data_IF_270405000974
#
_entry.id   IF_270405000974
#
_cell.length_a   1.000
_cell.length_b   1.000
_cell.length_c   1.000
_cell.angle_alpha   90.00
_cell.angle_beta   90.00
_cell.angle_gamma   90.00
#
_symmetry.space_group_name_H-M   'P 1'
#
loop_
_entity.id
_entity.type
_entity.pdbx_description
1 polymer ?
#
# COMPACT_ATOMS: atom_id res chain seq x y z
N UNK A 1 -27.10 40.23 8.65
CA UNK A 1 -25.84 40.64 7.70
C UNK A 1 -24.94 40.08 7.40
N UNK A 2 -24.21 38.66 6.17
CA UNK A 2 -22.91 37.62 6.00
C UNK A 2 -21.50 38.82 6.33
N UNK A 3 -20.97 39.05 6.56
CA UNK A 3 -19.74 40.30 6.26
C UNK A 3 -19.08 39.42 5.42
N UNK A 4 -18.67 40.59 4.79
CA UNK A 4 -17.28 40.04 3.49
C UNK A 4 -16.40 38.77 3.88
N UNK A 5 -16.02 38.93 5.18
CA UNK A 5 -15.19 37.62 5.55
C UNK A 5 -15.98 36.13 5.65
N UNK A 6 -17.58 36.22 5.88
CA UNK A 6 -18.13 34.92 5.60
C UNK A 6 -17.72 34.56 4.01
N UNK A 7 -17.77 35.40 2.86
CA UNK A 7 -18.54 35.06 1.84
C UNK A 7 -16.68 34.85 1.49
N UNK A 8 -15.88 35.28 1.63
CA UNK A 8 -14.38 34.64 1.72
C UNK A 8 -14.02 33.08 1.73
N UNK A 9 -14.52 33.47 3.28
CA UNK A 9 -14.38 31.76 3.93
C UNK A 9 -15.05 30.68 3.31
N UNK A 10 -16.20 31.02 2.81
CA UNK A 10 -17.37 29.49 2.47
C UNK A 10 -16.40 29.01 0.99
N UNK A 11 -15.61 29.44 -0.06
CA UNK A 11 -15.43 28.85 -0.88
C UNK A 11 -14.47 27.95 -0.37
N UNK A 12 -13.45 28.29 0.77
CA UNK A 12 -12.23 27.68 1.12
C UNK A 12 -12.50 26.69 1.94
N UNK A 13 -13.62 26.84 2.83
CA UNK A 13 -13.90 25.62 3.78
C UNK A 13 -14.58 24.44 2.99
N UNK A 14 -15.57 24.88 1.73
CA UNK A 14 -15.84 23.94 1.06
C UNK A 14 -14.89 23.37 0.11
N UNK A 15 -14.05 23.93 -0.53
CA UNK A 15 -12.28 23.29 -0.63
C UNK A 15 -11.91 22.14 0.42
N UNK A 16 -11.42 22.91 0.86
CA UNK A 16 -11.31 22.16 2.22
C UNK A 16 -12.63 20.20 2.30
N UNK A 17 -13.63 20.69 2.46
CA UNK A 17 -14.36 19.93 3.23
C UNK A 17 -14.31 18.75 1.23
N UNK A 18 -14.50 19.12 0.41
CA UNK A 18 -14.27 18.14 -0.95
C UNK A 18 -13.18 17.70 -1.01
N UNK A 19 -11.78 18.01 -0.21
CA UNK A 19 -10.40 17.71 -0.75
C UNK A 19 -10.29 16.26 0.30
N UNK A 20 -10.66 16.37 1.73
CA UNK A 20 -10.84 15.74 3.05
C UNK A 20 -11.82 14.69 2.96
N UNK A 21 -12.54 14.96 1.99
CA UNK A 21 -13.95 13.16 1.58
C UNK A 21 -13.16 13.10 0.55
N UNK A 22 -12.39 13.40 -0.64
CA UNK A 22 -11.71 12.58 -1.37
C UNK A 22 -11.11 11.24 -0.79
N UNK A 23 -9.84 11.96 -0.18
CA UNK A 23 -9.10 11.26 0.51
C UNK A 23 -9.81 9.96 1.54
N UNK A 24 -10.58 10.31 2.44
CA UNK A 24 -11.64 9.72 3.23
C UNK A 24 -12.10 8.21 1.94
N UNK A 25 -12.37 8.66 0.76
CA UNK A 25 -13.68 7.97 -0.02
C UNK A 25 -11.70 6.59 -0.57
N UNK A 26 -11.05 7.90 -1.16
CA UNK A 26 -9.81 7.44 -1.71
C UNK A 26 -8.76 5.56 -0.66
N UNK A 27 -9.05 6.33 0.19
CA UNK A 27 -8.33 4.89 1.15
C UNK A 27 -8.98 4.23 1.82
N UNK A 28 -10.65 4.52 1.49
CA UNK A 28 -11.86 2.94 1.43
C UNK A 28 -11.91 1.76 0.43
N UNK A 29 -11.44 3.06 -0.62
CA UNK A 29 -11.73 1.92 -1.69
C UNK A 29 -10.38 1.07 -1.71
N UNK A 30 -9.16 1.71 -1.63
CA UNK A 30 -7.88 0.96 -1.74
C UNK A 30 -8.21 -0.24 -0.76
N UNK A 31 -8.76 0.27 0.46
CA UNK A 31 -8.44 -0.57 1.67
C UNK A 31 -10.09 -1.78 1.23
N UNK A 32 -11.07 -1.52 0.73
CA UNK A 32 -12.29 -2.54 -0.20
C UNK A 32 -11.27 -3.23 -1.05
N UNK A 33 -10.53 -2.87 -1.86
CA UNK A 33 -9.80 -3.20 -3.17
C UNK A 33 -9.12 -4.21 -2.76
N UNK A 34 -8.18 -4.36 -1.49
CA UNK A 34 -7.32 -5.11 -0.67
C UNK A 34 -8.03 -6.01 -0.08
N UNK A 35 -8.71 -5.77 0.41
CA UNK A 35 -9.66 -6.93 1.16
C UNK A 35 -10.38 -7.52 0.58
N UNK A 36 -11.17 -7.74 -0.83
CA UNK A 36 -11.37 -7.99 -1.38
C UNK A 36 -11.03 -9.05 -2.14
N UNK A 37 -9.61 -8.32 -2.46
CA UNK A 37 -8.19 -9.75 -3.45
C UNK A 37 -7.92 -10.47 -2.64
N UNK A 38 -7.75 -10.60 -1.21
CA UNK A 38 -7.46 -11.45 -0.53
C UNK A 38 -8.81 -12.47 -0.06
N UNK A 39 -10.24 -11.85 0.28
CA UNK A 39 -10.72 -12.88 0.70
C UNK A 39 -11.74 -13.66 -0.26
N UNK A 40 -11.64 -13.05 -1.61
CA UNK A 40 -11.97 -13.60 -2.65
C UNK A 40 -11.22 -15.04 -3.15
N UNK A 41 -9.66 -14.56 -3.06
CA UNK A 41 -8.90 -15.82 -3.52
C UNK A 41 -8.67 -17.12 -1.96
N UNK A 42 -9.18 -16.64 -1.00
CA UNK A 42 -9.81 -17.95 0.17
C UNK A 42 -11.36 -18.38 -0.03
N UNK A 43 -11.94 -17.15 -0.21
CA UNK A 43 -13.53 -18.06 -0.49
C UNK A 43 -13.52 -19.02 -1.88
N UNK A 44 -12.44 -18.99 -2.46
CA UNK A 44 -12.23 -19.99 -3.88
C UNK A 44 -10.99 -20.93 -3.56
N UNK A 45 -10.86 -21.21 -2.13
CA UNK A 45 -9.94 -22.46 -1.81
C UNK A 45 -8.61 -22.32 -2.54
N UNK A 46 -8.45 -21.37 -3.36
CA UNK A 46 -7.01 -21.02 -3.77
C UNK A 46 -5.43 -20.95 -2.93
N UNK A 47 -5.83 -20.51 -1.54
CA UNK A 47 -5.11 -20.59 -0.42
C UNK A 47 -5.04 -21.53 0.75
N UNK A 48 -4.29 -22.72 0.94
CA UNK A 48 -4.50 -23.40 2.18
C UNK A 48 -4.21 -22.60 3.44
N UNK A 49 -5.08 -21.81 3.85
CA UNK A 49 -4.99 -20.64 4.85
C UNK A 49 -4.48 -21.36 6.36
N UNK A 50 -5.51 -22.65 6.25
CA UNK A 50 -5.03 -23.66 7.84
C UNK A 50 -4.13 -23.45 7.60
N UNK A 51 -2.68 -24.32 6.76
CA UNK A 51 -2.06 -24.98 6.83
C UNK A 51 -0.72 -23.71 6.85
N UNK A 52 -1.13 -22.64 6.91
CA UNK A 52 0.06 -21.52 7.16
C UNK A 52 0.66 -21.46 8.32
N UNK A 53 1.98 -21.14 8.56
CA UNK A 53 2.63 -21.07 9.86
C UNK A 53 2.65 -19.60 10.38
N UNK A 54 2.33 -19.79 11.79
CA UNK A 54 1.66 -18.57 12.55
C UNK A 54 2.20 -17.40 12.17
N UNK A 55 3.69 -17.38 11.47
CA UNK A 55 3.99 -15.96 11.54
C UNK A 55 3.12 -15.14 10.13
N UNK A 56 1.97 -15.82 9.59
CA UNK A 56 1.56 -15.45 7.92
C UNK A 56 0.49 -15.07 8.56
N UNK A 57 -0.60 -15.86 9.34
CA UNK A 57 -1.39 -15.50 10.19
C UNK A 57 -1.28 -13.87 10.99
N UNK A 58 -0.10 -14.08 11.70
CA UNK A 58 0.28 -12.80 12.26
C UNK A 58 0.57 -11.35 11.47
N UNK A 59 1.15 -11.58 10.50
CA UNK A 59 1.04 -10.67 9.40
C UNK A 59 -0.11 -10.41 8.47
N UNK A 60 -1.30 -11.55 8.42
CA UNK A 60 -2.65 -10.77 8.03
C UNK A 60 -2.65 -10.07 8.98
N UNK A 61 -2.71 -10.55 9.93
CA UNK A 61 -4.04 -9.47 11.46
C UNK A 61 -2.76 -8.52 11.63
N UNK A 62 -1.67 -7.71 11.19
CA UNK A 62 -1.03 -6.87 11.22
C UNK A 62 -1.82 -5.79 9.80
N UNK A 63 -1.75 -6.48 9.00
CA UNK A 63 -2.04 -5.65 7.65
C UNK A 63 -3.74 -5.61 7.66
N UNK A 64 -4.62 -6.71 8.05
CA UNK A 64 -6.29 -5.96 8.67
C UNK A 64 -6.17 -5.09 9.73
N UNK A 65 -5.39 -4.78 10.32
CA UNK A 65 -5.09 -3.37 11.26
C UNK A 65 -4.59 -2.40 10.78
N UNK A 66 -3.97 -2.67 9.88
CA UNK A 66 -3.47 -1.34 8.83
C UNK A 66 -4.48 -1.09 8.53
N UNK A 67 -5.09 -1.64 6.93
CA UNK A 67 -6.57 -1.27 6.59
C UNK A 67 -7.07 -0.45 7.43
N UNK A 68 -7.15 -1.12 8.63
CA UNK A 68 -8.84 -0.58 9.59
C UNK A 68 -8.14 0.69 9.77
N UNK A 69 -6.75 1.05 10.24
CA UNK A 69 -5.88 2.25 10.85
C UNK A 69 -6.24 3.36 9.26
N UNK A 70 -5.98 2.81 8.15
CA UNK A 70 -5.92 3.52 7.13
C UNK A 70 -7.01 4.05 6.82
N UNK A 71 -8.39 3.42 6.61
CA UNK A 71 -9.69 3.92 6.75
C UNK A 71 -9.81 5.39 8.03
N UNK A 72 -9.87 4.43 9.28
CA UNK A 72 -10.34 5.41 10.37
C UNK A 72 -9.72 6.47 10.21
N UNK A 73 -8.34 6.63 9.85
CA UNK A 73 -7.42 7.86 10.66
C UNK A 73 -7.83 9.45 9.36
N UNK A 74 -8.28 8.87 8.21
CA UNK A 74 -8.93 10.51 7.85
C UNK A 74 -10.05 10.84 7.94
N UNK A 75 -11.14 10.02 8.72
CA UNK A 75 -12.59 10.22 9.30
C UNK A 75 -11.93 10.84 10.63
N UNK A 76 -11.28 10.54 11.64
CA UNK A 76 -11.09 11.60 12.57
C UNK A 76 -10.47 12.71 12.67
N UNK A 77 -9.72 12.78 11.13
CA UNK A 77 -9.46 14.05 11.01
C UNK A 77 -10.20 14.77 10.49
N UNK A 78 -11.13 14.43 9.86
CA UNK A 78 -12.33 15.11 9.41
C UNK A 78 -13.57 15.26 10.49
N UNK A 79 -13.06 14.83 11.45
CA UNK A 79 -14.65 14.95 12.46
C UNK A 79 -13.31 15.76 13.44
N UNK A 80 -12.15 16.36 13.43
CA UNK A 80 -11.88 17.48 14.03
C UNK A 80 -11.23 16.31 14.99
N UNK A 81 -11.27 15.26 15.95
CA UNK A 81 -10.70 14.32 16.51
C UNK A 81 -8.96 14.24 16.59
N UNK A 82 -8.50 15.12 16.35
CA UNK A 82 -7.10 15.22 16.06
C UNK A 82 -6.46 14.73 16.95
N UNK A 83 -6.49 14.65 19.04
CA UNK A 83 -5.16 13.87 19.47
C UNK A 83 -5.75 12.60 19.46
N UNK A 84 -6.89 11.74 19.45
CA UNK A 84 -7.24 10.10 18.94
C UNK A 84 -6.42 10.05 17.28
N UNK A 85 -6.64 10.80 16.52
CA UNK A 85 -5.60 10.81 15.25
C UNK A 85 -4.45 10.48 15.51
N UNK A 86 -3.72 11.16 16.51
CA UNK A 86 -2.34 11.55 16.50
C UNK A 86 -1.96 10.26 17.35
N UNK A 87 -2.08 9.92 18.62
CA UNK A 87 -2.12 8.74 19.14
C UNK A 87 -2.24 7.34 18.89
N UNK A 88 -3.46 7.71 17.96
CA UNK A 88 -3.35 5.75 16.78
C UNK A 88 -2.74 6.15 15.80
N UNK A 89 -2.54 7.62 15.51
CA UNK A 89 -1.00 7.15 14.47
C UNK A 89 0.34 6.60 15.26
N UNK A 90 0.66 6.86 16.04
CA UNK A 90 1.99 6.22 16.40
C UNK A 90 1.75 4.59 17.06
N UNK A 91 0.52 4.52 17.19
CA UNK A 91 0.46 2.94 17.25
C UNK A 91 0.42 2.20 15.70
N UNK A 92 0.21 3.27 14.72
CA UNK A 92 0.36 2.40 13.44
C UNK A 92 1.38 2.55 13.34
N UNK A 93 2.64 3.26 14.00
CA UNK A 93 4.05 3.28 13.41
C UNK A 93 4.68 1.91 14.06
N UNK A 94 4.26 1.44 15.30
CA UNK A 94 4.69 0.26 16.00
C UNK A 94 3.90 -0.90 15.30
N UNK A 95 2.74 -0.90 14.84
CA UNK A 95 2.25 -1.68 13.97
C UNK A 95 3.15 -2.00 12.41
N UNK A 96 3.40 -0.62 11.87
CA UNK A 96 3.97 -0.83 10.52
C UNK A 96 5.18 -1.62 10.69
N UNK A 97 6.12 -1.49 11.98
CA UNK A 97 7.50 -2.37 12.53
C UNK A 97 6.91 -3.74 12.48
N UNK A 98 5.86 -4.19 12.88
CA UNK A 98 4.91 -5.49 12.96
C UNK A 98 5.19 -5.91 11.55
N UNK A 99 4.45 -5.10 10.90
CA UNK A 99 3.98 -5.35 9.42
C UNK A 99 5.23 -5.63 8.62
N UNK A 100 6.51 -5.00 8.81
CA UNK A 100 8.14 -5.21 8.29
C UNK A 100 8.38 -6.75 8.95
N UNK A 101 8.05 -6.59 10.02
CA UNK A 101 9.05 -7.99 10.56
C UNK A 101 8.47 -8.85 10.06
N UNK A 102 7.40 -9.43 10.28
CA UNK A 102 6.02 -10.25 9.90
C UNK A 102 6.12 -10.51 8.32
N UNK A 103 6.03 -9.43 7.88
CA UNK A 103 6.24 -9.77 6.11
C UNK A 103 7.36 -10.28 5.61
N UNK A 104 8.72 -9.85 6.29
CA UNK A 104 9.70 -10.31 5.94
C UNK A 104 10.07 -11.78 6.24
N UNK A 105 9.43 -12.68 7.62
CA UNK A 105 9.55 -13.58 7.61
C UNK A 105 8.65 -14.42 7.34
N UNK A 106 7.56 -13.92 6.40
CA UNK A 106 6.40 -14.58 5.81
C UNK A 106 7.31 -14.92 4.27
N UNK A 107 7.79 -14.02 3.89
CA UNK A 107 8.36 -14.21 2.60
C UNK A 107 9.62 -15.33 2.33
N UNK A 108 10.39 -15.14 3.58
CA UNK A 108 11.13 -16.56 4.07
C UNK A 108 10.83 -17.61 4.06
N UNK A 109 9.71 -17.71 4.82
CA UNK A 109 8.60 -18.71 5.32
C UNK A 109 8.07 -19.36 4.09
N UNK A 110 7.70 -18.68 3.24
CA UNK A 110 7.19 -19.25 1.68
C UNK A 110 8.12 -19.63 1.18
N UNK A 111 9.13 -19.33 0.73
CA UNK A 111 10.36 -20.07 -0.17
C UNK A 111 10.54 -20.93 0.94
N UNK A 112 11.10 -21.51 2.07
CA UNK A 112 11.10 -22.15 2.44
C UNK A 112 10.13 -23.55 2.66
N UNK A 113 9.41 -23.17 2.41
CA UNK A 113 8.23 -24.68 2.71
C UNK A 113 7.51 -24.71 1.14
N UNK A 114 8.24 -23.85 -0.07
CA UNK A 114 7.21 -24.38 -0.91
C UNK A 114 6.12 -23.52 -1.41
N UNK A 115 5.83 -22.48 -0.39
CA UNK A 115 4.39 -21.39 -0.94
C UNK A 115 4.84 -20.56 -1.54
N UNK A 116 5.81 -20.48 -2.35
CA UNK A 116 5.45 -19.71 -3.51
C UNK A 116 4.53 -19.90 -4.46
N UNK A 117 3.85 -18.52 -5.34
CA UNK A 117 3.00 -19.11 -6.13
C UNK A 117 3.69 -19.52 -7.81
N UNK A 118 3.06 -20.39 -8.02
CA UNK A 118 3.79 -21.76 -9.13
C UNK A 118 4.39 -20.43 -9.99
N UNK A 119 3.73 -19.14 -10.55
CA UNK A 119 4.27 -18.53 -11.33
C UNK A 119 5.39 -17.36 -10.96
N UNK A 120 5.95 -17.48 -9.67
CA UNK A 120 7.01 -16.72 -9.19
C UNK A 120 8.26 -17.61 -8.93
N UNK A 121 9.52 -16.93 -9.44
CA UNK A 121 10.66 -17.47 -9.04
C UNK A 121 10.63 -17.76 -7.42
N UNK A 122 11.56 -18.51 -6.84
CA UNK A 122 11.68 -17.84 -5.46
C UNK A 122 12.59 -16.91 -4.88
N UNK A 123 13.66 -16.39 -5.96
CA UNK A 123 14.01 -15.44 -5.81
C UNK A 123 13.37 -13.83 -6.22
N UNK A 124 12.53 -14.08 -7.49
CA UNK A 124 11.62 -12.90 -7.24
C UNK A 124 10.76 -12.60 -6.17
N UNK A 125 9.71 -13.66 -5.86
CA UNK A 125 9.08 -13.66 -4.78
C UNK A 125 9.75 -12.64 -3.60
N UNK A 126 11.49 -13.17 -3.34
CA UNK A 126 11.73 -12.72 -2.12
C UNK A 126 12.14 -11.52 -2.00
N UNK A 127 12.47 -10.87 -3.22
CA UNK A 127 12.78 -9.70 -3.71
C UNK A 127 11.14 -8.80 -3.50
N UNK A 128 9.79 -9.27 -4.44
CA UNK A 128 9.07 -8.95 -4.03
C UNK A 128 8.06 -8.36 -2.68
N UNK A 129 8.20 -9.36 -1.80
CA UNK A 129 7.83 -9.19 -0.54
C UNK A 129 8.67 -8.15 0.49
N UNK A 130 10.16 -8.11 0.07
CA UNK A 130 11.46 -7.02 0.98
C UNK A 130 11.33 -6.22 0.42
N UNK A 131 11.20 -5.47 -0.60
CA UNK A 131 10.78 -4.32 -1.70
C UNK A 131 9.64 -4.15 -1.12
N UNK A 132 8.72 -4.63 -1.17
CA UNK A 132 7.37 -4.44 -1.01
C UNK A 132 7.08 -3.44 0.40
N UNK A 133 7.69 -4.56 1.91
CA UNK A 133 6.82 -3.67 2.90
C UNK A 133 8.24 -2.65 3.37
N UNK A 134 9.58 -2.80 3.04
CA UNK A 134 10.63 -1.91 2.87
C UNK A 134 9.89 -0.43 2.60
N UNK A 135 9.45 -0.48 1.18
CA UNK A 135 8.99 0.52 0.05
C UNK A 135 7.88 0.79 0.88
N UNK A 136 7.07 0.06 1.36
CA UNK A 136 5.92 0.68 2.62
C UNK A 136 6.33 1.93 3.67
N UNK A 137 7.40 1.03 4.35
CA UNK A 137 8.15 1.91 5.53
C UNK A 137 8.43 3.05 5.51
N UNK A 138 9.64 3.07 4.02
CA UNK A 138 9.99 4.33 3.76
C UNK A 138 9.15 5.28 2.99
N UNK A 139 7.82 5.10 2.51
CA UNK A 139 6.74 5.81 2.51
C UNK A 139 6.04 6.82 3.61
N UNK A 140 5.76 5.29 4.47
CA UNK A 140 5.06 6.36 5.38
C UNK A 140 5.71 6.80 6.61
N UNK A 141 7.17 6.40 6.80
CA UNK A 141 8.09 7.39 7.16
C UNK A 141 7.96 8.81 6.73
N UNK A 142 8.42 9.05 5.23
CA UNK A 142 8.29 10.05 4.62
C UNK A 142 7.09 10.61 4.95
N UNK A 143 5.81 10.38 5.17
CA UNK A 143 4.75 11.17 5.22
C UNK A 143 4.96 11.24 7.00
N UNK A 144 5.21 10.64 7.72
CA UNK A 144 5.46 11.28 8.98
C UNK A 144 6.25 12.10 9.04
N UNK A 145 7.25 12.11 8.51
CA UNK A 145 8.13 13.25 8.43
C UNK A 145 7.36 14.59 8.03
N UNK A 146 6.75 14.74 6.54
CA UNK A 146 5.75 15.25 6.02
C UNK A 146 4.50 15.70 7.15
N UNK A 147 4.20 15.06 8.20
CA UNK A 147 2.95 15.10 8.78
C UNK A 147 2.39 16.93 9.16
N UNK A 148 3.28 17.87 9.32
CA UNK A 148 3.21 19.35 9.60
C UNK A 148 2.54 19.92 7.68
N UNK A 149 2.40 19.01 6.77
CA UNK A 149 2.54 19.08 5.68
C UNK A 149 1.57 18.68 5.07
N UNK A 150 -0.02 18.92 5.53
CA UNK A 150 -1.19 17.91 5.40
C UNK A 150 -1.39 17.56 4.17
N UNK A 151 -1.00 18.02 3.07
CA UNK A 151 -0.73 18.21 1.58
C UNK A 151 -0.06 16.66 1.22
N UNK A 152 1.06 17.08 1.84
CA UNK A 152 2.08 15.79 1.38
C UNK A 152 1.89 14.38 2.15
N UNK A 153 1.68 14.58 3.36
CA UNK A 153 1.08 13.43 4.47
C UNK A 153 0.31 12.59 3.72
N UNK A 154 -1.32 13.04 3.45
CA UNK A 154 -2.16 12.71 2.74
C UNK A 154 -1.90 12.00 1.83
N UNK A 155 -1.20 12.50 0.76
CA UNK A 155 -1.06 11.66 -1.01
C UNK A 155 0.36 10.73 -0.43
N UNK A 156 1.47 10.44 0.18
CA UNK A 156 2.35 9.71 0.53
C UNK A 156 1.54 8.78 1.31
N UNK A 157 0.58 9.01 1.96
CA UNK A 157 -0.36 7.50 2.33
C UNK A 157 -0.89 7.09 1.64
N UNK A 158 -1.48 7.41 0.60
CA UNK A 158 -2.42 7.18 -0.11
C UNK A 158 -1.46 6.00 -1.50
N UNK A 159 -0.31 7.24 -2.08
CA UNK A 159 0.85 6.35 -2.56
C UNK A 159 1.16 4.98 -1.75
N UNK A 160 2.11 5.03 -0.63
CA UNK A 160 2.03 3.57 0.35
C UNK A 160 1.12 2.80 -0.16
N UNK A 161 -0.14 3.00 0.07
CA UNK A 161 -1.55 2.28 -0.06
C UNK A 161 -1.39 1.64 -1.23
N UNK A 162 -1.45 2.53 -2.23
CA UNK A 162 -1.37 1.54 -3.59
C UNK A 162 0.08 1.22 -3.94
N UNK A 163 1.36 1.30 -3.41
CA UNK A 163 2.60 0.33 -3.30
C UNK A 163 1.78 -1.08 -2.94
N UNK A 164 1.25 -0.82 -2.27
CA UNK A 164 0.82 -2.50 -1.18
C UNK A 164 -0.38 -2.88 -1.78
N UNK A 165 -0.91 -2.51 -2.85
CA UNK A 165 -2.46 -3.31 -3.18
C UNK A 165 -1.79 -4.40 -4.38
N UNK A 166 -0.07 -4.40 -4.90
CA UNK A 166 0.50 -5.24 -5.36
C UNK A 166 -0.37 -6.62 -5.14
N UNK A 167 0.25 -7.43 -3.88
CA UNK A 167 -0.42 -8.43 -3.46
C UNK A 167 -2.25 -9.15 -3.92
N UNK A 168 -2.75 -8.07 -3.73
CA UNK A 168 -4.37 -7.91 -4.20
C UNK A 168 -4.33 -8.47 -5.60
N UNK A 169 -3.45 -7.59 -6.80
CA UNK A 169 -3.15 -7.60 -7.64
C UNK A 169 -2.76 -8.99 -8.32
N UNK A 170 -2.20 -9.56 -7.84
CA UNK A 170 -1.69 -10.96 -7.92
C UNK A 170 -2.79 -11.73 -7.53
N UNK A 171 -3.75 -11.65 -6.70
CA UNK A 171 -4.71 -12.60 -6.55
C UNK A 171 -6.01 -12.33 -7.41
N UNK A 172 -6.12 -11.69 -7.97
CA UNK A 172 -7.28 -10.69 -9.07
C UNK A 172 -7.20 -10.99 -10.39
N UNK A 173 -5.82 -10.54 -10.57
CA UNK A 173 -5.15 -11.01 -12.24
C UNK A 173 -5.14 -12.43 -12.86
N UNK A 174 -5.33 -13.05 -13.68
CA UNK A 174 -5.15 -14.25 -14.09
C UNK A 174 -3.36 -14.98 -14.56
N UNK A 175 -2.83 -14.33 -13.18
CA UNK A 175 -0.96 -13.95 -13.47
C UNK A 175 -1.13 -15.94 -14.10
N UNK A 176 -1.48 -17.02 -14.08
CA UNK A 176 -1.14 -17.97 -15.09
C UNK A 176 -1.01 -17.47 -16.39
N UNK A 177 -2.19 -16.98 -16.98
CA UNK A 177 -2.50 -16.76 -18.34
C UNK A 177 -1.81 -15.48 -18.76
N UNK A 178 -1.20 -14.46 -17.87
CA UNK A 178 -0.49 -13.43 -18.24
C UNK A 178 0.94 -13.74 -18.47
N UNK A 179 1.65 -14.88 -17.46
CA UNK A 179 2.94 -15.40 -17.24
C UNK A 179 3.83 -13.80 -17.17
N UNK A 180 4.53 -13.83 -17.98
CA UNK A 180 5.91 -12.39 -17.54
C UNK A 180 5.04 -10.91 -17.56
N UNK A 181 4.26 -10.75 -18.10
CA UNK A 181 3.02 -9.52 -18.32
C UNK A 181 2.66 -9.43 -17.13
N UNK A 182 1.66 -10.51 -16.47
CA UNK A 182 1.28 -10.51 -15.09
C UNK A 182 1.49 -9.38 -13.99
N UNK A 183 2.84 -8.82 -13.99
CA UNK A 183 3.36 -8.03 -13.03
C UNK A 183 3.48 -6.50 -13.52
N UNK A 184 3.53 -6.40 -14.76
CA UNK A 184 3.68 -5.32 -15.74
C UNK A 184 2.26 -4.73 -15.45
N UNK A 185 1.05 -5.81 -15.90
CA UNK A 185 -0.12 -4.79 -15.84
C UNK A 185 -0.36 -4.68 -14.43
N UNK A 186 -0.37 -5.69 -13.58
CA UNK A 186 0.17 -4.84 -11.88
C UNK A 186 0.59 -3.48 -11.85
N UNK A 187 1.61 -3.58 -11.75
CA UNK A 187 2.16 -1.88 -12.19
C UNK A 187 1.12 -1.03 -12.71
N UNK A 188 0.80 -1.09 -14.19
CA UNK A 188 -0.20 -0.21 -15.07
C UNK A 188 -1.56 0.19 -14.06
N UNK A 189 -2.00 -1.40 -13.01
CA UNK A 189 -3.19 -0.89 -12.17
C UNK A 189 -2.78 -0.30 -11.05
N UNK A 190 -1.87 -0.30 -10.85
CA UNK A 190 -1.22 0.65 -9.26
C UNK A 190 -1.36 1.90 -9.98
N UNK A 191 -0.69 2.29 -10.95
CA UNK A 191 -0.45 3.68 -11.77
C UNK A 191 -1.64 4.24 -12.36
N UNK A 192 -2.56 3.43 -12.59
CA UNK A 192 -4.30 3.87 -12.86
C UNK A 192 -4.59 4.17 -11.68
N UNK A 193 -4.69 3.48 -10.41
CA UNK A 193 -4.81 3.78 -9.40
C UNK A 193 -4.66 5.77 -8.35
N UNK A 194 -3.22 5.36 -8.90
CA UNK A 194 -2.63 6.99 -8.64
C UNK A 194 -3.21 7.84 -9.58
N UNK A 195 -4.33 7.49 -11.06
CA UNK A 195 -4.43 8.37 -11.82
C UNK A 195 -5.48 9.19 -11.31
N UNK A 196 -6.31 8.86 -10.23
CA UNK A 196 -7.43 9.45 -9.64
C UNK A 196 -6.90 10.16 -9.02
N UNK A 197 -5.70 10.22 -7.66
CA UNK A 197 -5.04 11.14 -7.26
C UNK A 197 -4.56 12.36 -8.14
N UNK A 198 -4.11 11.73 -9.29
CA UNK A 198 -3.69 13.14 -10.32
C UNK A 198 -4.92 13.98 -10.95
N UNK A 199 -6.10 13.34 -10.76
CA UNK A 199 -6.71 13.61 -11.70
C UNK A 199 -8.18 15.27 -10.75
N UNK A 200 -7.63 14.26 -9.08
CA UNK A 200 -8.00 15.51 -8.02
C UNK A 200 -7.31 16.35 -7.93
N UNK A 201 -5.79 16.35 -8.03
CA UNK A 201 -4.91 17.00 -8.08
C UNK A 201 -4.98 18.39 -9.20
N UNK A 202 -5.31 17.92 -10.11
CA UNK A 202 -5.20 18.96 -11.71
C UNK A 202 -6.57 19.72 -11.38
N UNK A 203 -8.02 19.36 -10.87
CA UNK A 203 -9.28 19.61 -10.49
C UNK A 203 -9.25 20.82 -9.34
N UNK A 204 -8.47 20.35 -8.03
CA UNK A 204 -8.39 21.24 -6.97
C UNK A 204 -7.66 22.02 -7.04
N UNK A 205 -6.00 21.78 -7.66
CA UNK A 205 -4.81 22.87 -7.67
C UNK A 205 -4.60 23.07 -8.82
N UNK A 206 -4.63 22.65 -10.30
CA UNK A 206 -4.73 22.84 -11.55
C UNK A 206 -3.21 22.45 -12.13
N UNK A 207 -2.40 21.81 -11.19
CA UNK A 207 -1.36 21.20 -11.10
C UNK A 207 -1.08 20.00 -10.71
N UNK A 208 0.03 18.67 -11.03
CA UNK A 208 -0.19 17.86 -10.20
C UNK A 208 0.73 18.06 -8.97
N UNK A 209 0.40 17.66 -7.40
CA UNK A 209 1.19 17.71 -6.77
C UNK A 209 2.24 17.28 -6.75
N UNK A 210 3.68 17.40 -6.27
CA UNK A 210 5.02 16.68 -6.19
C UNK A 210 5.29 15.25 -5.32
N UNK A 211 3.70 15.29 -4.12
CA UNK A 211 3.94 14.18 -3.49
C UNK A 211 2.83 12.98 -4.28
N UNK A 212 2.48 13.14 -5.34
CA UNK A 212 1.88 12.90 -6.37
C UNK A 212 2.66 12.31 -7.01
N UNK A 213 3.42 12.75 -7.66
CA UNK A 213 4.53 12.50 -8.59
C UNK A 213 5.75 11.62 -7.86
N UNK A 214 6.00 11.67 -6.61
CA UNK A 214 6.94 11.14 -6.08
C UNK A 214 6.16 9.67 -5.97
N UNK A 215 5.12 9.48 -5.13
CA UNK A 215 4.36 8.73 -4.88
C UNK A 215 4.11 7.26 -6.21
N UNK A 216 4.14 8.22 -7.31
CA UNK A 216 4.45 7.54 -8.88
C UNK A 216 5.83 6.93 -9.10
N UNK A 217 6.33 7.84 -8.84
CA UNK A 217 8.17 7.38 -8.98
C UNK A 217 8.49 6.44 -8.12
N UNK A 218 7.92 6.09 -6.95
CA UNK A 218 8.32 5.21 -5.91
C UNK A 218 7.46 4.05 -6.14
N UNK A 219 6.33 3.98 -6.98
CA UNK A 219 5.93 2.49 -7.05
C UNK A 219 6.80 1.85 -8.02
N UNK A 220 6.90 2.70 -9.53
CA UNK A 220 7.88 2.69 -10.16
C UNK A 220 9.42 1.84 -9.92
N UNK A 221 9.89 2.66 -8.96
CA UNK A 221 11.16 2.27 -8.36
C UNK A 221 10.77 0.82 -7.66
N UNK A 222 9.83 0.65 -7.04
CA UNK A 222 9.96 -0.07 -6.43
C UNK A 222 9.54 -1.42 -7.72
N UNK A 223 8.81 -1.80 -8.04
CA UNK A 223 8.81 -2.48 -9.30
C UNK A 223 9.89 -3.09 -10.06
N UNK A 224 10.68 -1.94 -10.69
CA UNK A 224 12.20 -2.06 -11.45
C UNK A 224 13.01 -2.46 -10.48
N UNK A 225 13.29 -2.52 -9.41
CA UNK A 225 13.70 -2.96 -8.43
C UNK A 225 13.86 -4.28 -8.06
N UNK A 226 12.87 -4.87 -7.99
CA UNK A 226 12.07 -6.24 -7.88
C UNK A 226 12.86 -6.32 -8.44
N UNK A 227 12.16 -6.58 -10.21
CA UNK A 227 12.50 -7.29 -11.44
C UNK A 227 14.59 -7.49 -11.15
N UNK A 228 15.03 -6.20 -11.48
CA UNK A 228 16.15 -6.35 -10.82
C UNK A 228 16.91 -7.30 -10.23
N UNK A 229 16.37 -7.50 -8.84
CA UNK A 229 16.81 -7.94 -7.75
C UNK A 229 16.84 -9.60 -8.38
N UNK A 230 14.96 -9.63 -8.68
CA UNK A 230 15.07 -10.77 -8.76
C UNK A 230 15.98 -12.06 -9.61
N UNK A 231 16.58 -11.24 -10.96
CA UNK A 231 17.63 -11.59 -12.01
C UNK A 231 19.64 -11.33 -10.82
N UNK A 232 19.19 -11.00 -10.01
CA UNK A 232 20.28 -10.83 -9.64
C UNK A 232 21.32 -12.36 -9.11
N UNK A 233 22.37 -12.52 -8.87
CA UNK A 233 22.79 -14.00 -8.45
C UNK A 233 23.01 -13.76 -6.85
N UNK A 234 23.31 -13.19 -6.51
CA UNK A 234 23.11 -13.28 -5.16
C UNK A 234 21.91 -13.00 -4.23
N UNK A 235 20.88 -12.92 -5.22
CA UNK A 235 19.58 -13.13 -4.75
C UNK A 235 18.96 -14.76 -4.67
N UNK A 236 19.17 -15.05 -6.18
CA UNK A 236 19.01 -16.03 -6.37
C UNK A 236 19.35 -17.62 -5.72
N UNK A 237 21.04 -17.08 -5.21
CA UNK A 237 21.81 -18.03 -4.90
C UNK A 237 20.63 -17.76 -2.97
N UNK A 238 20.12 -16.80 -2.82
CA UNK A 238 20.37 -16.69 -1.24
C UNK A 238 18.65 -17.64 -1.18
N UNK A 239 18.04 -17.27 -2.40
CA UNK A 239 16.67 -17.74 -2.33
C UNK A 239 16.96 -19.26 -2.26
N UNK A 240 17.71 -19.82 -3.51
CA UNK A 240 18.17 -21.45 -3.25
C UNK A 240 18.83 -21.54 -1.84
N UNK A 241 19.53 -21.21 -1.33
CA UNK A 241 20.08 -21.84 0.53
C UNK A 241 18.76 -21.38 1.05
N UNK A 242 17.41 -20.73 1.03
CA UNK A 242 16.73 -20.87 1.84
C UNK A 242 15.62 -22.03 1.45
N UNK A 243 15.31 -22.16 0.45
CA UNK A 243 15.08 -23.36 -0.25
C UNK A 243 15.33 -24.73 0.16
N UNK A 244 16.71 -24.59 0.84
CA UNK A 244 17.55 -25.74 1.14
C UNK A 244 17.52 -26.36 2.66
N UNK A 245 16.69 -25.23 3.30
CA UNK A 245 16.95 -25.73 5.20
C UNK A 245 15.13 -25.80 5.52
#
# INVERSE_FOLDING_TARGET
MATTADFLAAPAARARDTDTAFFARMTLGLALFIAVGFAQFEARGLAPFAAFPLVVHAHAAAMVAWLALLVAQPRLAASGSMELHRRIGWLATALLAAIVGFGSMTGVAAVRLGFVPPFFTPAYFLALVHVGVLSLAAMVAWAILMRRRTDWHRRLIVGSTVLIMEPALGRLLPMPLLGAWGEWLALACQLGALGFLVAHDRRTLSRIHPATLASGAAVIAAHVLVETLALFPPMIALAASIAAT
#
